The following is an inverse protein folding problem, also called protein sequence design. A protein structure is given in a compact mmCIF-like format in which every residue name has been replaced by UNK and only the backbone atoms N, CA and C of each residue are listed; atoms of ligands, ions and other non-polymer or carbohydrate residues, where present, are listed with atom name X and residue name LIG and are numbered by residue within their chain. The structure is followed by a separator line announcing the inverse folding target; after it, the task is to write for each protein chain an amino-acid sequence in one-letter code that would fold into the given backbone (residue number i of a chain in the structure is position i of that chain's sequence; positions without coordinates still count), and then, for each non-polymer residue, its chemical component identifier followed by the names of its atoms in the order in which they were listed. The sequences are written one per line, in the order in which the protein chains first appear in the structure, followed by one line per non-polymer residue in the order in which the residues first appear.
data_IF_091624572171
#
_entry.id   IF_091624572171
#
_cell.length_a   1.000
_cell.length_b   1.000
_cell.length_c   1.000
_cell.angle_alpha   90.00
_cell.angle_beta   90.00
_cell.angle_gamma   90.00
#
_symmetry.space_group_name_H-M   'P 1'
#
loop_
_entity.id
_entity.type
_entity.pdbx_description
1 polymer ?
#
# COMPACT_ATOMS: atom_id res chain seq x y z
N UNK A 1 -1.16 -8.96 0.12
CA UNK A 1 -1.28 -9.10 1.63
C UNK A 1 -2.55 -10.16 1.65
N UNK A 2 -3.73 -10.58 0.88
CA UNK A 2 -4.05 -11.66 1.15
C UNK A 2 -3.94 -13.11 0.95
N UNK A 3 -2.98 -13.22 0.20
CA UNK A 3 -2.42 -14.60 0.63
C UNK A 3 -1.39 -14.72 1.20
N UNK A 4 -0.93 -13.49 1.92
CA UNK A 4 0.04 -13.05 2.99
C UNK A 4 -0.26 -13.81 4.67
N UNK A 5 -1.45 -13.44 4.55
CA UNK A 5 -2.82 -13.67 6.17
C UNK A 5 -3.36 -15.21 6.14
N UNK A 6 -3.47 -15.58 4.68
CA UNK A 6 -4.57 -16.61 4.98
C UNK A 6 -2.86 -17.90 5.18
N UNK A 7 -3.62 -18.46 6.14
CA UNK A 7 -2.31 -19.80 7.08
C UNK A 7 -2.30 -21.15 5.91
N UNK A 8 -3.28 -21.22 4.99
CA UNK A 8 -2.94 -22.20 3.50
C UNK A 8 -2.00 -21.77 2.80
N UNK A 9 -2.00 -20.61 2.73
CA UNK A 9 -1.32 -20.12 1.45
C UNK A 9 -0.07 -19.70 1.77
N UNK A 10 0.24 -19.04 2.70
CA UNK A 10 1.48 -18.56 3.42
C UNK A 10 1.89 -19.73 4.55
N UNK A 11 1.86 -20.40 5.20
CA UNK A 11 2.18 -21.51 6.19
C UNK A 11 2.43 -20.85 7.30
N UNK A 12 2.07 -18.81 7.37
CA UNK A 12 2.05 -18.50 8.22
C UNK A 12 1.01 -18.88 9.40
N UNK A 13 0.88 -18.39 10.46
CA UNK A 13 0.03 -18.47 11.62
C UNK A 13 -1.10 -17.32 11.10
N UNK A 14 -2.74 -17.11 10.72
CA UNK A 14 -3.82 -16.88 10.12
C UNK A 14 -3.65 -15.25 10.86
N UNK A 15 -3.73 -14.38 9.85
CA UNK A 15 -3.53 -12.72 9.78
C UNK A 15 -2.57 -12.05 10.64
N UNK A 16 -1.69 -13.39 10.47
CA UNK A 16 -0.36 -12.97 11.44
C UNK A 16 -0.27 -12.53 12.91
N UNK A 17 -1.06 -13.23 13.58
CA UNK A 17 -1.17 -12.90 14.70
C UNK A 17 -0.93 -14.22 15.60
N UNK A 18 -0.58 -14.32 16.63
CA UNK A 18 0.11 -15.63 17.58
C UNK A 18 -1.43 -16.24 18.13
N UNK A 19 -2.61 -15.83 18.93
CA UNK A 19 -3.40 -16.23 19.14
C UNK A 19 -4.37 -15.83 18.21
N UNK A 20 -4.64 -16.44 17.16
CA UNK A 20 -6.18 -15.99 16.31
C UNK A 20 -7.12 -16.77 16.82
N UNK A 21 -8.19 -15.92 16.84
CA UNK A 21 -9.60 -15.88 17.50
C UNK A 21 -9.81 -15.35 18.81
N UNK A 22 -8.77 -14.72 19.16
CA UNK A 22 -8.92 -13.83 20.26
C UNK A 22 -8.35 -12.83 20.02
N UNK A 23 -7.13 -12.67 19.07
CA UNK A 23 -7.08 -11.42 17.60
C UNK A 23 -7.13 -11.55 16.01
N UNK A 24 -8.06 -10.63 16.17
CA UNK A 24 -8.41 -10.70 14.93
C UNK A 24 -6.72 -10.04 13.62
N UNK A 25 -5.40 -9.83 14.36
CA UNK A 25 -4.69 -9.27 13.61
C UNK A 25 -4.88 -8.39 12.49
N UNK A 26 -4.23 -9.06 11.48
CA UNK A 26 -4.26 -7.86 9.87
C UNK A 26 -5.28 -8.34 9.15
N UNK A 27 -6.23 -8.81 9.96
CA UNK A 27 -7.58 -9.11 9.27
C UNK A 27 -8.12 -7.60 8.29
N UNK A 28 -8.82 -6.45 9.61
CA UNK A 28 -8.84 -5.32 9.32
C UNK A 28 -8.27 -5.05 8.29
N UNK A 29 -6.68 -4.60 8.64
CA UNK A 29 -5.67 -3.94 7.62
C UNK A 29 -5.92 -4.54 6.27
N UNK A 30 -6.14 -5.82 5.75
CA UNK A 30 -6.08 -5.82 4.58
C UNK A 30 -7.44 -5.85 3.78
N UNK A 31 -8.86 -5.75 5.02
CA UNK A 31 -10.29 -5.45 4.45
C UNK A 31 -9.64 -3.92 3.64
N UNK A 32 -9.42 -2.89 4.21
CA UNK A 32 -8.29 -1.70 4.36
C UNK A 32 -7.86 -1.21 2.86
N UNK A 33 -6.83 -1.91 2.34
CA UNK A 33 -6.28 -2.19 1.05
C UNK A 33 -7.25 -2.78 -0.01
N UNK A 34 -8.18 -3.54 0.47
CA UNK A 34 -8.67 -4.19 -0.42
C UNK A 34 -9.82 -3.14 -0.76
N UNK A 35 -10.58 -2.10 0.20
CA UNK A 35 -11.64 -1.21 0.11
C UNK A 35 -10.98 0.07 -0.87
N UNK A 36 -9.77 0.49 -0.57
CA UNK A 36 -9.11 1.31 -1.36
C UNK A 36 -8.76 1.03 -2.77
N UNK A 37 -8.27 -0.30 -2.84
CA UNK A 37 -7.81 -0.74 -4.48
C UNK A 37 -9.47 -0.73 -5.22
N UNK A 38 -10.29 -0.67 -4.20
CA UNK A 38 -11.57 -1.09 -4.94
C UNK A 38 -12.42 0.67 -6.09
N UNK A 39 -11.68 1.29 -4.49
CA UNK A 39 -12.16 3.03 -5.12
C UNK A 39 -11.22 3.27 -5.88
N UNK A 40 -10.24 2.86 -5.98
CA UNK A 40 -9.04 3.28 -7.21
C UNK A 40 -9.40 2.70 -8.70
N UNK A 41 -10.22 1.48 -8.98
CA UNK A 41 -10.93 0.83 -9.33
C UNK A 41 -12.08 1.67 -10.08
N UNK A 42 -12.74 2.59 -9.07
CA UNK A 42 -14.56 3.42 -9.32
C UNK A 42 -13.35 4.80 -10.28
N UNK A 43 -11.92 5.38 -9.69
CA UNK A 43 -11.35 6.26 -10.20
C UNK A 43 -10.52 5.77 -11.53
N UNK A 44 -10.43 4.72 -11.92
CA UNK A 44 -9.77 4.56 -13.04
C UNK A 44 -10.91 4.54 -14.28
N UNK A 45 -12.29 4.87 -14.38
CA UNK A 45 -13.29 5.40 -15.28
C UNK A 45 -12.52 6.36 -16.08
N UNK A 46 -12.65 5.90 -17.38
CA UNK A 46 -11.85 7.13 -18.66
C UNK A 46 -12.36 8.32 -18.06
N UNK A 47 -12.05 9.39 -17.61
CA UNK A 47 -12.76 11.07 -18.31
C UNK A 47 -12.73 11.42 -19.60
N UNK A 48 -12.05 10.53 -20.41
CA UNK A 48 -12.32 11.43 -21.87
C UNK A 48 -13.48 10.53 -22.51
N UNK A 49 -14.30 9.68 -22.33
CA UNK A 49 -15.63 9.28 -22.53
C UNK A 49 -16.71 10.37 -22.51
N UNK A 50 -16.33 11.26 -21.45
CA UNK A 50 -17.40 12.88 -21.11
C UNK A 50 -17.05 13.65 -22.04
N UNK A 51 -17.49 14.23 -22.61
CA UNK A 51 -17.64 15.70 -23.27
C UNK A 51 -18.69 16.02 -23.14
N UNK A 52 -18.85 17.43 -23.04
CA UNK A 52 -19.97 18.17 -23.65
C UNK A 52 -19.45 19.38 -24.42
N UNK A 53 -20.53 19.98 -25.05
CA UNK A 53 -20.27 21.11 -26.26
C UNK A 53 -20.28 22.57 -25.10
N UNK A 54 -19.25 23.43 -24.92
CA UNK A 54 -19.09 24.40 -24.54
C UNK A 54 -19.17 25.87 -25.44
N UNK A 55 -19.03 26.82 -24.81
CA UNK A 55 -18.98 28.35 -26.05
C UNK A 55 -20.06 28.72 -26.88
N UNK A 56 -21.13 28.23 -26.53
CA UNK A 56 -22.33 28.22 -27.48
C UNK A 56 -22.28 27.54 -28.98
N UNK A 57 -21.66 25.76 -28.26
CA UNK A 57 -21.63 25.15 -29.46
C UNK A 57 -19.90 25.26 -30.28
N UNK A 58 -19.25 26.57 -29.66
CA UNK A 58 -17.85 26.43 -30.86
C UNK A 58 -17.02 25.71 -30.44
N UNK A 59 -17.48 25.26 -29.35
CA UNK A 59 -16.31 23.87 -28.57
C UNK A 59 -17.56 22.66 -28.95
N UNK A 60 -17.07 21.85 -29.78
CA UNK A 60 -18.09 20.56 -29.69
C UNK A 60 -17.65 19.40 -28.69
N UNK A 61 -15.89 19.41 -28.67
CA UNK A 61 -15.20 18.43 -27.75
C UNK A 61 -14.48 18.81 -27.16
N UNK A 62 -14.49 18.78 -25.75
CA UNK A 62 -13.59 19.66 -24.80
C UNK A 62 -13.46 18.54 -24.24
N UNK A 63 -11.79 18.72 -23.52
CA UNK A 63 -10.92 18.03 -22.51
C UNK A 63 -11.25 17.65 -21.23
N UNK A 64 -11.47 16.75 -20.62
CA UNK A 64 -11.49 17.02 -19.26
C UNK A 64 -10.38 16.33 -18.74
N UNK A 65 -9.22 16.70 -19.21
CA UNK A 65 -7.87 16.20 -19.13
C UNK A 65 -7.97 16.70 -17.45
N UNK A 66 -7.80 17.77 -16.82
CA UNK A 66 -7.73 18.60 -15.34
C UNK A 66 -8.61 17.45 -14.56
N UNK A 67 -9.75 17.26 -14.97
CA UNK A 67 -10.15 16.12 -14.08
C UNK A 67 -9.48 15.13 -13.80
N UNK A 68 -9.11 14.18 -14.92
CA UNK A 68 -8.56 13.17 -14.92
C UNK A 68 -7.11 13.03 -14.07
N UNK A 69 -6.23 14.54 -14.66
CA UNK A 69 -5.08 14.75 -13.84
C UNK A 69 -5.06 15.05 -12.03
N UNK A 70 -6.43 15.64 -11.78
CA UNK A 70 -6.74 15.91 -10.40
C UNK A 70 -7.02 14.28 -9.51
N UNK A 71 -7.78 13.57 -9.71
CA UNK A 71 -7.62 12.61 -9.14
C UNK A 71 -6.93 11.40 -8.86
N UNK A 72 -5.56 11.88 -9.76
CA UNK A 72 -4.45 11.04 -9.75
C UNK A 72 -3.72 10.82 -8.36
N UNK A 73 -3.99 12.25 -7.37
CA UNK A 73 -3.67 12.61 -6.05
C UNK A 73 -4.16 11.63 -5.43
N UNK A 74 -5.41 11.70 -5.23
CA UNK A 74 -6.42 10.57 -4.61
C UNK A 74 -5.72 9.43 -4.62
N UNK A 75 -5.94 8.54 -6.07
CA UNK A 75 -5.41 7.56 -6.02
C UNK A 75 -4.06 6.70 -5.91
N UNK A 76 -2.91 7.93 -6.17
CA UNK A 76 -1.68 7.67 -5.63
C UNK A 76 -2.01 7.73 -3.97
N UNK A 77 -2.71 8.63 -3.24
CA UNK A 77 -2.45 8.12 -1.85
C UNK A 77 -3.18 7.12 -1.11
N UNK A 78 -4.01 6.49 -2.04
CA UNK A 78 -4.40 5.62 -1.84
C UNK A 78 -3.37 4.18 -2.12
N UNK A 79 -1.99 4.41 -3.02
CA UNK A 79 -1.76 3.15 -3.45
C UNK A 79 -0.71 3.33 -2.40
N UNK A 80 -0.38 4.43 -1.72
CA UNK A 80 0.91 4.63 -1.13
C UNK A 80 0.42 4.11 1.14
N UNK A 81 -1.16 3.99 0.99
CA UNK A 81 -1.74 3.20 2.01
C UNK A 81 -1.50 1.81 2.08
N UNK A 82 -1.96 1.42 0.30
CA UNK A 82 -1.91 -0.19 -0.16
C UNK A 82 -0.84 -0.77 0.21
N UNK A 83 0.61 -0.14 -0.12
CA UNK A 83 1.78 -0.48 -0.12
C UNK A 83 2.36 -0.42 1.41
N UNK A 84 2.32 1.06 2.38
CA UNK A 84 1.95 0.60 3.52
C UNK A 84 2.29 -0.82 4.67
N UNK A 85 0.46 -0.76 4.01
CA UNK A 85 -0.17 -2.02 4.96
C UNK A 85 0.56 -3.29 4.21
N UNK A 86 1.15 -3.52 2.85
CA UNK A 86 1.80 -4.46 2.41
C UNK A 86 2.82 -4.54 3.71
N UNK A 87 3.68 -3.33 3.56
CA UNK A 87 4.95 -3.46 4.05
C UNK A 87 5.16 -3.97 5.74
N UNK A 88 3.99 -3.62 6.03
CA UNK A 88 3.66 -3.57 7.62
C UNK A 88 2.93 -5.07 7.90
N UNK A 89 2.38 -5.59 7.28
CA UNK A 89 2.21 -7.34 6.85
C UNK A 89 3.30 -8.32 6.77
N UNK A 90 4.20 -7.57 5.51
CA UNK A 90 5.36 -7.94 5.53
C UNK A 90 6.27 -8.53 6.92
N UNK A 91 6.57 -7.47 6.81
CA UNK A 91 7.30 -7.16 8.33
C UNK A 91 7.18 -8.08 9.39
N UNK A 92 5.61 -8.24 9.10
CA UNK A 92 5.00 -8.75 10.72
C UNK A 92 5.22 -10.04 10.19
N UNK A 93 5.15 -10.86 9.09
CA UNK A 93 5.50 -12.35 9.04
C UNK A 93 6.83 -12.63 9.05
N UNK A 94 7.88 -11.80 8.85
CA UNK A 94 8.87 -11.87 8.69
C UNK A 94 9.15 -12.80 10.17
N UNK A 95 8.96 -11.71 11.31
CA UNK A 95 8.83 -12.22 12.60
C UNK A 95 8.60 -13.49 12.79
N UNK A 96 7.74 -14.25 12.55
CA UNK A 96 7.88 -15.82 12.32
C UNK A 96 8.73 -16.66 12.18
N UNK A 97 9.27 -16.05 11.37
CA UNK A 97 10.81 -16.44 10.59
C UNK A 97 11.86 -16.45 11.79
N UNK A 98 12.09 -15.82 12.90
CA UNK A 98 13.31 -16.00 13.59
C UNK A 98 13.44 -17.19 14.43
N UNK A 99 14.52 -17.39 14.85
CA UNK A 99 15.85 -16.61 14.54
C UNK A 99 16.71 -16.56 12.91
N UNK A 100 15.74 -17.01 12.25
CA UNK A 100 16.26 -16.94 10.50
C UNK A 100 16.36 -14.92 10.35
N UNK A 101 17.18 -14.81 9.21
CA UNK A 101 17.47 -13.62 8.46
C UNK A 101 17.50 -13.49 7.29
N UNK A 102 16.99 -12.41 6.77
CA UNK A 102 16.81 -11.84 5.45
C UNK A 102 18.50 -11.91 5.59
N UNK A 103 18.08 -11.01 4.18
CA UNK A 103 19.35 -10.20 3.40
C UNK A 103 19.42 -9.02 3.78
N UNK A 104 20.87 -8.56 4.31
CA UNK A 104 21.08 -7.60 4.67
C UNK A 104 19.98 -6.08 4.44
N UNK A 105 19.93 -6.44 3.06
CA UNK A 105 18.65 -5.36 2.11
C UNK A 105 17.73 -5.37 2.84
N UNK A 106 17.01 -6.45 3.04
CA UNK A 106 15.57 -6.90 3.37
C UNK A 106 15.73 -6.41 4.94
N UNK A 107 16.73 -6.86 5.86
CA UNK A 107 16.98 -6.83 7.06
C UNK A 107 16.96 -5.08 7.68
N UNK A 108 17.88 -4.20 6.58
CA UNK A 108 17.44 -2.43 6.80
C UNK A 108 16.07 -1.70 6.59
N UNK A 109 15.45 -2.42 5.91
CA UNK A 109 13.97 -2.10 5.45
C UNK A 109 12.87 -2.58 6.36
N UNK A 110 13.18 -3.60 7.22
CA UNK A 110 12.62 -4.07 8.07
C UNK A 110 12.82 -3.09 9.44
N UNK A 111 13.64 -2.78 9.71
CA UNK A 111 14.26 -1.99 10.64
C UNK A 111 13.98 -1.12 10.66
N UNK A 112 13.90 -0.05 9.56
CA UNK A 112 13.09 1.14 9.40
C UNK A 112 11.44 1.25 9.25
N UNK A 113 11.15 -0.10 9.04
CA UNK A 113 9.63 0.04 9.59
C UNK A 113 9.61 0.10 11.00
N UNK A 114 9.93 -0.96 11.27
CA UNK A 114 10.48 -1.26 12.73
C UNK A 114 10.28 0.16 13.73
N UNK A 115 11.32 0.91 13.33
CA UNK A 115 11.40 2.76 13.84
C UNK A 115 9.77 3.33 13.80
N UNK A 116 9.14 2.98 12.90
CA UNK A 116 7.66 3.43 12.64
C UNK A 116 6.66 2.60 13.26
N UNK A 117 6.80 1.49 13.44
CA UNK A 117 5.85 0.70 13.83
C UNK A 117 6.26 -0.81 14.26
N UNK A 118 5.61 -0.74 15.98
CA UNK A 118 6.54 -2.01 16.76
C UNK A 118 6.08 -3.40 16.15
N UNK A 119 6.35 -4.59 16.45
CA UNK A 119 5.65 -5.54 16.55
C UNK A 119 4.40 -6.13 16.72
N UNK A 120 3.49 -6.39 15.85
CA UNK A 120 2.41 -6.16 16.47
C UNK A 120 1.51 -7.95 17.17
N UNK A 121 1.46 -7.72 18.22
CA UNK A 121 1.61 -8.69 19.41
C UNK A 121 -0.06 -9.07 19.39
N UNK A 122 -0.54 -8.05 19.67
CA UNK A 122 -1.93 -7.80 20.70
C UNK A 122 -2.74 -6.89 19.40
N UNK A 123 -4.13 -6.73 19.11
CA UNK A 123 -4.98 -6.28 18.34
C UNK A 123 -4.64 -4.54 18.71
N UNK A 124 -4.32 -3.65 17.86
CA UNK A 124 -4.11 -2.81 18.62
C UNK A 124 -4.92 -1.63 17.24
N UNK A 125 -5.02 -0.15 16.54
CA UNK A 125 -4.98 0.31 16.26
C UNK A 125 -4.02 0.62 15.09
N UNK A 126 -3.89 -0.06 13.68
CA UNK A 126 -3.23 0.15 12.74
C UNK A 126 -2.74 1.25 12.11
N UNK A 127 -4.04 2.06 12.14
CA UNK A 127 -4.34 3.86 11.55
C UNK A 127 -2.99 4.57 11.51
N UNK A 128 -2.29 4.72 12.52
CA UNK A 128 -0.83 5.42 12.75
C UNK A 128 0.12 5.04 11.89
N UNK A 129 0.16 3.72 12.50
CA UNK A 129 1.29 2.63 11.85
C UNK A 129 1.54 2.86 10.02
N UNK A 130 -0.13 2.87 9.23
CA UNK A 130 -0.42 3.07 8.24
C UNK A 130 0.34 4.30 7.52
N UNK A 131 -0.34 5.14 8.50
CA UNK A 131 -0.13 6.96 7.63
C UNK A 131 1.52 6.87 7.92
N UNK A 132 1.92 6.56 8.86
CA UNK A 132 3.86 7.04 8.86
C UNK A 132 4.88 6.33 8.20
N UNK A 133 4.33 4.94 7.92
CA UNK A 133 4.56 4.07 6.58
C UNK A 133 4.64 5.03 5.06
N UNK A 134 3.07 4.90 4.88
CA UNK A 134 2.74 6.11 3.36
C UNK A 134 3.45 7.20 3.77
N UNK A 135 3.41 7.81 4.83
CA UNK A 135 4.23 9.03 4.99
C UNK A 135 5.97 8.81 4.15
N UNK A 136 6.37 8.08 4.79
CA UNK A 136 7.76 7.45 4.77
C UNK A 136 7.86 6.64 3.34
N UNK A 137 6.99 6.00 2.58
CA UNK A 137 7.05 6.03 1.16
C UNK A 137 6.82 7.19 0.20
N UNK A 138 6.03 8.05 0.27
CA UNK A 138 5.57 9.10 -0.24
C UNK A 138 7.09 10.30 -0.04
N UNK A 139 8.03 9.90 1.11
CA UNK A 139 9.08 10.73 0.65
C UNK A 139 10.46 9.72 0.18
N UNK A 140 10.18 8.95 -0.49
CA UNK A 140 11.16 8.04 -1.16
C UNK A 140 11.75 7.16 -0.06
N UNK A 141 11.68 6.90 1.14
CA UNK A 141 12.82 6.40 1.81
C UNK A 141 13.47 5.32 1.96
N UNK A 142 12.42 4.12 0.83
CA UNK A 142 12.61 2.93 0.58
C UNK A 142 13.46 2.84 -1.12
N UNK A 143 13.53 4.07 -1.42
CA UNK A 143 14.30 4.20 -3.00
C UNK A 143 15.63 3.86 -3.06
N UNK A 144 16.02 3.79 -2.20
CA UNK A 144 17.24 3.49 -2.41
C UNK A 144 17.95 2.56 -2.19
N UNK A 145 17.51 1.66 -1.25
CA UNK A 145 17.16 -0.13 -1.48
C UNK A 145 17.03 -0.55 -2.48
N UNK A 146 16.47 -0.08 -3.70
CA UNK A 146 16.04 -0.36 -4.88
C UNK A 146 17.17 -0.14 -5.95
N UNK A 147 17.64 1.34 -6.21
CA UNK A 147 18.61 1.85 -6.83
C UNK A 147 19.17 1.27 -7.93
N UNK A 148 19.50 -0.17 -7.28
CA UNK A 148 20.56 -1.23 -8.29
C UNK A 148 20.09 -1.82 -9.05
N UNK A 149 19.01 -1.84 -8.98
CA UNK A 149 17.53 -2.99 -9.49
C UNK A 149 16.51 -2.25 -10.27
N UNK A 150 16.91 -0.62 -10.08
CA UNK A 150 15.77 0.22 -10.98
C UNK A 150 16.23 0.37 -12.06
N UNK A 151 15.67 0.72 -13.37
CA UNK A 151 15.94 0.68 -14.60
C UNK A 151 16.45 2.27 -14.37
N UNK A 152 17.97 2.69 -15.23
CA UNK A 152 18.29 3.88 -14.79
C UNK A 152 17.46 5.00 -15.93
N UNK A 153 16.39 6.35 -15.14
CA UNK A 153 16.33 6.93 -16.61
C UNK A 153 16.96 7.25 -17.36
N UNK A 154 17.28 7.09 -18.66
CA UNK A 154 18.31 7.55 -19.46
C UNK A 154 17.57 8.94 -19.54
N UNK A 155 17.73 10.23 -19.34
CA UNK A 155 17.44 11.22 -19.43
C UNK A 155 18.14 12.10 -21.19
#
# INVERSE_FOLDING_TARGET
IALLIDSHMSGLPAFLVKDGGLNSGFMMAQVTAAALASENKSHAHPASVDSLPTSANQEDHVSMATYAGRRLHTMLDNVANIIAIELLAAAQGIEFHHPKKSSPVIESVIGEIRSLSPVFEEDRSLSNDIRLVADSINRGAYAEHAASILPSLST
#
